data_IF_432989105631
#
_entry.id   IF_432989105631
#
_cell.length_a   1.000
_cell.length_b   1.000
_cell.length_c   1.000
_cell.angle_alpha   90.00
_cell.angle_beta   90.00
_cell.angle_gamma   90.00
#
_symmetry.space_group_name_H-M   'P 1'
#
loop_
_entity.id
_entity.type
_entity.pdbx_description
1 polymer ?
#
# COMPACT_ATOMS: atom_id res chain seq x y z
N UNK A 1 28.03 -59.78 -83.88
CA UNK A 1 28.60 -58.57 -83.52
C UNK A 1 27.85 -57.64 -82.87
N UNK A 2 28.14 -56.99 -81.61
CA UNK A 2 27.03 -56.43 -80.78
C UNK A 2 27.38 -55.19 -80.62
N UNK A 3 26.65 -54.25 -80.82
CA UNK A 3 26.74 -52.84 -80.51
C UNK A 3 25.41 -51.78 -80.91
N UNK A 4 24.71 -52.27 -80.71
CA UNK A 4 23.27 -51.14 -80.78
C UNK A 4 22.04 -51.17 -79.34
N UNK A 5 22.53 -51.97 -78.12
CA UNK A 5 21.37 -51.32 -77.39
C UNK A 5 22.38 -50.39 -76.34
N UNK A 6 22.83 -49.84 -76.11
CA UNK A 6 23.94 -48.82 -75.09
C UNK A 6 23.54 -47.08 -75.28
N UNK A 7 23.66 -46.94 -77.11
CA UNK A 7 23.30 -45.40 -76.72
C UNK A 7 21.81 -45.41 -76.60
N UNK A 8 20.85 -46.00 -77.09
CA UNK A 8 19.33 -45.93 -76.38
C UNK A 8 19.30 -45.51 -74.95
N UNK A 9 19.90 -46.67 -74.44
CA UNK A 9 19.46 -46.41 -72.80
C UNK A 9 20.48 -45.68 -72.30
N UNK A 10 21.43 -44.80 -72.76
CA UNK A 10 22.15 -43.94 -72.02
C UNK A 10 21.07 -42.40 -72.13
N UNK A 11 21.09 -42.39 -73.78
CA UNK A 11 20.12 -41.46 -74.39
C UNK A 11 18.51 -41.27 -73.25
N UNK A 12 18.15 -42.02 -73.08
CA UNK A 12 16.64 -42.40 -72.41
C UNK A 12 17.23 -42.04 -70.82
N UNK A 13 18.01 -42.71 -70.03
CA UNK A 13 18.79 -42.17 -69.04
C UNK A 13 18.71 -40.98 -68.81
N UNK A 14 19.65 -39.89 -69.76
CA UNK A 14 19.58 -38.77 -69.65
C UNK A 14 18.29 -37.84 -69.94
N UNK A 15 17.59 -38.45 -70.36
CA UNK A 15 15.78 -37.43 -70.58
C UNK A 15 15.47 -38.06 -69.59
N UNK A 16 14.89 -38.79 -69.01
CA UNK A 16 14.92 -38.89 -67.33
C UNK A 16 15.10 -38.23 -66.66
N UNK A 17 16.75 -37.73 -66.21
CA UNK A 17 17.12 -37.31 -65.13
C UNK A 17 17.21 -35.50 -65.96
N UNK A 18 16.95 -34.83 -67.10
CA UNK A 18 16.38 -33.74 -67.30
C UNK A 18 15.04 -33.39 -66.64
N UNK A 19 14.14 -34.86 -66.52
CA UNK A 19 12.54 -34.29 -66.23
C UNK A 19 12.63 -34.34 -65.11
N UNK A 20 13.46 -35.10 -64.10
CA UNK A 20 13.52 -35.15 -62.77
C UNK A 20 14.15 -34.22 -61.82
N UNK A 21 15.03 -33.49 -62.66
CA UNK A 21 15.10 -31.96 -61.79
C UNK A 21 14.06 -30.86 -61.81
N UNK A 22 12.88 -31.05 -61.30
CA UNK A 22 12.29 -30.15 -60.56
C UNK A 22 12.74 -30.23 -59.50
N UNK A 23 13.63 -28.08 -59.46
CA UNK A 23 14.08 -27.35 -58.88
C UNK A 23 13.37 -27.73 -57.39
N UNK A 24 13.22 -27.55 -56.32
CA UNK A 24 13.24 -27.67 -55.00
C UNK A 24 13.29 -25.82 -54.90
N UNK A 25 11.65 -24.83 -55.15
CA UNK A 25 12.11 -23.79 -54.77
C UNK A 25 11.69 -23.55 -53.50
N UNK A 26 12.60 -23.36 -52.77
CA UNK A 26 11.86 -23.07 -51.55
C UNK A 26 12.02 -21.52 -51.34
N UNK A 27 11.42 -20.83 -52.01
CA UNK A 27 11.25 -18.89 -51.90
C UNK A 27 10.43 -18.25 -50.71
N UNK A 28 11.14 -18.07 -49.52
CA UNK A 28 10.35 -17.70 -48.61
C UNK A 28 10.03 -15.80 -49.42
N UNK A 29 9.01 -15.39 -49.21
CA UNK A 29 8.89 -14.09 -48.97
C UNK A 29 9.73 -13.02 -47.71
N UNK A 30 9.57 -11.83 -48.77
CA UNK A 30 9.67 -10.75 -47.71
C UNK A 30 8.95 -11.40 -46.65
N UNK A 31 9.62 -10.83 -45.12
CA UNK A 31 8.50 -11.25 -44.04
C UNK A 31 7.60 -9.71 -43.57
N UNK A 32 6.18 -9.87 -43.38
CA UNK A 32 5.32 -8.56 -43.62
C UNK A 32 5.68 -8.06 -42.08
N UNK A 33 5.32 -6.88 -42.32
CA UNK A 33 5.43 -6.06 -40.50
C UNK A 33 4.71 -7.08 -39.70
N UNK A 34 5.32 -6.45 -38.30
CA UNK A 34 4.43 -7.10 -36.87
C UNK A 34 3.03 -6.31 -37.06
N UNK A 35 2.04 -6.64 -36.22
CA UNK A 35 0.75 -6.18 -35.96
C UNK A 35 1.15 -5.53 -34.59
N UNK A 36 0.61 -4.20 -34.72
CA UNK A 36 0.34 -3.22 -33.43
C UNK A 36 -0.72 -3.58 -32.84
N UNK A 37 -0.56 -3.82 -31.22
CA UNK A 37 -1.64 -3.85 -30.45
C UNK A 37 -2.45 -2.35 -30.08
N UNK A 38 -4.01 -3.01 -30.11
CA UNK A 38 -4.73 -1.62 -30.10
C UNK A 38 -5.03 -1.37 -28.71
N UNK A 39 -4.83 -0.15 -27.91
CA UNK A 39 -5.03 0.45 -26.58
C UNK A 39 -6.59 -0.30 -26.60
N UNK A 40 -6.93 -0.46 -25.31
CA UNK A 40 -8.38 -0.51 -24.94
C UNK A 40 -8.47 0.38 -24.35
N UNK A 41 -9.59 0.80 -24.48
CA UNK A 41 -10.15 2.14 -23.62
C UNK A 41 -10.96 1.76 -22.11
N UNK A 42 -10.86 2.40 -21.04
CA UNK A 42 -11.54 2.49 -19.89
C UNK A 42 -12.75 2.95 -19.49
N UNK A 43 -13.79 1.95 -19.80
CA UNK A 43 -15.04 2.39 -19.50
C UNK A 43 -15.39 2.48 -17.90
N UNK A 44 -15.86 3.27 -17.45
CA UNK A 44 -17.08 3.14 -16.45
C UNK A 44 -18.28 2.04 -16.16
N UNK A 45 -18.99 1.68 -15.18
CA UNK A 45 -20.28 0.73 -15.29
C UNK A 45 -21.06 1.41 -16.10
N UNK A 46 -21.39 2.71 -16.43
CA UNK A 46 -22.28 3.34 -17.41
C UNK A 46 -22.15 3.32 -19.07
N UNK A 47 -20.44 2.65 -19.12
CA UNK A 47 -20.00 2.74 -20.67
C UNK A 47 -19.43 4.10 -20.68
N UNK A 48 -19.23 5.14 -19.66
CA UNK A 48 -18.50 6.43 -20.20
C UNK A 48 -17.18 6.22 -20.02
N UNK A 49 -16.06 6.78 -20.51
CA UNK A 49 -14.73 6.77 -20.39
C UNK A 49 -14.56 7.52 -18.78
N UNK A 50 -14.26 6.44 -18.43
CA UNK A 50 -13.69 6.68 -16.35
C UNK A 50 -13.28 5.16 -15.81
N UNK A 51 -13.75 5.53 -14.52
CA UNK A 51 -13.68 4.60 -13.31
C UNK A 51 -14.80 4.52 -12.10
N UNK A 52 -15.29 3.29 -11.45
CA UNK A 52 -16.07 3.41 -10.33
C UNK A 52 -15.22 3.11 -9.39
N UNK A 53 -16.02 3.95 -8.52
CA UNK A 53 -14.76 3.51 -7.06
C UNK A 53 -15.98 3.06 -5.85
N UNK A 54 -15.48 2.25 -5.11
CA UNK A 54 -16.31 1.78 -3.57
C UNK A 54 -15.33 1.91 -2.55
N UNK A 55 -15.86 2.12 -1.14
CA UNK A 55 -15.21 2.43 0.05
C UNK A 55 -14.80 0.96 1.07
N UNK A 56 -14.57 0.13 1.29
CA UNK A 56 -14.73 -0.43 2.43
C UNK A 56 -13.92 -0.06 4.02
N UNK A 57 -14.83 0.55 4.44
CA UNK A 57 -14.15 1.26 6.09
C UNK A 57 -14.86 0.19 7.00
N UNK A 58 -14.06 0.21 8.18
CA UNK A 58 -14.50 -0.28 9.25
C UNK A 58 -15.31 0.88 10.62
N UNK A 59 -15.51 1.94 10.05
CA UNK A 59 -16.13 3.08 10.73
C UNK A 59 -16.88 4.60 9.20
N UNK A 60 -18.00 4.02 9.13
CA UNK A 60 -18.88 5.25 8.10
C UNK A 60 -18.73 6.75 8.24
N UNK A 61 -18.28 6.95 9.61
CA UNK A 61 -18.09 8.17 10.28
C UNK A 61 -16.48 8.75 9.60
N UNK A 62 -15.71 8.02 9.63
CA UNK A 62 -14.44 8.19 8.90
C UNK A 62 -14.02 7.33 8.47
N UNK A 63 -12.58 7.71 7.03
CA UNK A 63 -11.72 6.67 6.86
C UNK A 63 -10.33 6.87 7.50
N UNK A 64 -10.06 5.46 7.99
CA UNK A 64 -9.08 5.30 8.47
C UNK A 64 -7.53 4.64 7.98
N UNK A 65 -6.70 4.72 8.43
CA UNK A 65 -5.29 3.32 7.86
C UNK A 65 -5.76 1.84 7.96
N UNK A 66 -5.51 1.33 6.86
CA UNK A 66 -6.07 0.03 6.76
C UNK A 66 -7.55 -0.45 6.33
N UNK A 67 -8.04 0.82 5.99
CA UNK A 67 -9.69 0.78 5.04
C UNK A 67 -8.49 0.47 3.93
N UNK A 68 -10.03 0.47 2.87
CA UNK A 68 -10.12 0.11 1.55
C UNK A 68 -10.42 0.94 0.24
N UNK A 69 -9.81 1.07 -0.37
CA UNK A 69 -10.45 1.80 -1.42
C UNK A 69 -10.21 0.96 -2.85
N UNK A 70 -11.39 0.59 -3.88
CA UNK A 70 -11.41 -0.58 -4.70
C UNK A 70 -11.68 0.72 -5.67
N UNK A 71 -11.28 0.89 -7.13
CA UNK A 71 -11.53 1.02 -8.19
C UNK A 71 -11.60 -0.10 -9.63
N UNK A 72 -12.83 0.09 -9.98
CA UNK A 72 -13.38 -0.45 -10.93
C UNK A 72 -13.40 0.33 -12.50
N UNK A 73 -13.25 -0.73 -13.22
CA UNK A 73 -13.32 -0.25 -14.94
C UNK A 73 -13.60 -1.26 -15.80
N UNK A 74 -14.09 -1.20 -17.05
CA UNK A 74 -14.57 -2.23 -18.01
C UNK A 74 -13.27 -2.07 -19.03
N UNK A 75 -12.58 -2.89 -19.71
CA UNK A 75 -12.00 -2.88 -21.10
C UNK A 75 -12.92 -2.66 -22.35
N UNK A 76 -12.98 -1.81 -23.21
CA UNK A 76 -13.70 -1.78 -24.41
C UNK A 76 -12.30 -2.17 -25.15
N UNK A 77 -11.96 -3.58 -25.11
CA UNK A 77 -11.21 -4.12 -26.13
C UNK A 77 -11.86 -4.74 -27.63
N UNK A 78 -11.28 -4.08 -28.63
CA UNK A 78 -11.84 -4.65 -29.84
C UNK A 78 -11.18 -6.08 -30.72
N UNK A 79 -9.97 -6.00 -30.14
CA UNK A 79 -9.74 -7.47 -30.93
C UNK A 79 -9.33 -8.42 -30.15
N UNK A 80 -9.71 -8.18 -28.81
CA UNK A 80 -10.39 -9.70 -27.91
C UNK A 80 -9.00 -10.28 -27.23
N UNK A 81 -7.97 -9.41 -27.33
CA UNK A 81 -6.91 -10.13 -27.02
C UNK A 81 -6.47 -9.81 -25.30
N UNK A 82 -4.77 -9.87 -25.06
CA UNK A 82 -4.94 -9.65 -23.28
C UNK A 82 -4.28 -8.40 -23.30
N UNK A 83 -4.83 -7.51 -22.44
CA UNK A 83 -4.23 -6.20 -22.09
C UNK A 83 -4.07 -6.32 -20.69
N UNK A 84 -3.10 -4.87 -20.73
CA UNK A 84 -2.87 -4.25 -19.10
C UNK A 84 -3.06 -3.13 -18.76
N UNK A 85 -2.62 -2.89 -17.51
CA UNK A 85 -2.72 -1.19 -16.79
C UNK A 85 -1.93 -1.31 -15.47
N UNK A 86 -1.34 -0.37 -15.82
CA UNK A 86 -0.53 0.13 -14.38
C UNK A 86 -1.63 1.31 -13.87
N UNK A 87 -1.63 1.49 -12.59
CA UNK A 87 -2.16 1.95 -11.70
C UNK A 87 -1.82 2.80 -10.40
N UNK A 88 -1.36 3.92 -10.03
CA UNK A 88 -0.64 4.88 -9.34
C UNK A 88 -2.15 5.40 -8.81
N UNK A 89 -1.76 5.49 -7.31
CA UNK A 89 -2.31 6.32 -6.49
C UNK A 89 -1.66 6.99 -5.38
N UNK A 90 -2.42 8.12 -5.00
CA UNK A 90 -1.86 9.28 -4.29
C UNK A 90 -2.63 10.09 -3.18
N UNK A 91 -2.35 10.05 -2.23
CA UNK A 91 -2.68 10.46 -1.21
C UNK A 91 -2.69 12.01 -1.11
N UNK A 92 -3.83 12.98 -0.91
CA UNK A 92 -4.10 14.29 -1.33
C UNK A 92 -4.36 14.93 0.15
N UNK A 93 -3.19 15.41 0.65
CA UNK A 93 -3.68 16.75 1.32
C UNK A 93 -3.75 17.94 1.19
N UNK A 94 -3.74 19.01 2.14
CA UNK A 94 -4.02 20.67 1.66
C UNK A 94 -2.72 21.30 1.18
N UNK A 95 -1.41 20.58 1.83
CA UNK A 95 0.20 21.02 2.14
C UNK A 95 0.51 20.03 0.46
N UNK A 96 -0.19 18.73 -0.04
CA UNK A 96 1.01 18.04 -0.91
C UNK A 96 0.10 17.36 -1.58
N UNK A 97 0.30 16.65 -2.63
CA UNK A 97 -0.27 14.80 -3.21
C UNK A 97 1.30 14.41 -2.82
N UNK A 98 0.81 13.14 -2.34
CA UNK A 98 2.50 12.14 -1.96
C UNK A 98 2.15 11.43 -2.92
N UNK A 99 2.76 10.36 -3.60
CA UNK A 99 2.54 8.91 -4.43
C UNK A 99 2.22 7.92 -3.23
N UNK A 100 1.52 6.57 -3.12
CA UNK A 100 1.45 6.36 -2.71
C UNK A 100 2.22 4.65 -2.90
N UNK A 101 2.97 4.21 -2.03
CA UNK A 101 3.85 2.57 -2.75
C UNK A 101 3.15 1.58 -3.55
N UNK A 102 3.82 1.23 -4.87
CA UNK A 102 2.73 0.25 -5.19
C UNK A 102 2.65 -1.03 -4.92
N UNK A 103 3.60 -1.22 -3.96
CA UNK A 103 3.26 -2.27 -3.02
C UNK A 103 1.98 -2.26 -2.16
N UNK A 104 1.79 -1.64 -2.16
CA UNK A 104 -0.08 -1.45 -1.51
C UNK A 104 -1.42 -1.19 -2.41
N UNK A 105 -0.78 -1.79 -3.27
CA UNK A 105 -2.27 -1.97 -4.49
C UNK A 105 -1.58 -3.16 -5.40
N UNK A 106 -3.10 -3.61 -4.77
CA UNK A 106 -3.45 -5.36 -5.52
C UNK A 106 -4.26 -4.68 -6.80
N UNK A 107 -3.51 -5.05 -8.07
CA UNK A 107 -4.39 -4.83 -9.62
C UNK A 107 -4.85 -6.19 -9.53
N UNK A 108 -6.12 -6.10 -10.17
CA UNK A 108 -6.32 -7.87 -10.75
C UNK A 108 -6.61 -7.11 -12.47
N UNK A 109 -6.08 -7.74 -13.29
CA UNK A 109 -6.27 -7.33 -15.15
C UNK A 109 -7.65 -8.28 -15.18
N UNK A 110 -8.33 -6.91 -16.19
CA UNK A 110 -9.58 -7.95 -17.19
C UNK A 110 -8.81 -8.74 -17.75
N UNK A 111 -9.71 -9.90 -17.97
CA UNK A 111 -9.04 -11.09 -19.27
C UNK A 111 -10.63 -11.17 -19.69
N UNK A 112 -10.09 -11.36 -21.27
CA UNK A 112 -10.85 -12.42 -22.46
C UNK A 112 -11.62 -10.64 -23.18
N UNK A 113 -12.57 -11.15 -23.92
CA UNK A 113 -13.20 -9.69 -24.39
C UNK A 113 -13.60 -8.62 -23.84
N UNK A 114 -13.76 -7.51 -25.16
CA UNK A 114 -14.56 -6.16 -24.12
C UNK A 114 -15.49 -6.29 -23.70
N UNK A 115 -15.84 -5.93 -22.33
CA UNK A 115 -17.01 -5.82 -21.30
C UNK A 115 -16.50 -6.39 -20.26
N UNK A 116 -15.27 -7.03 -20.02
CA UNK A 116 -14.13 -7.60 -19.11
C UNK A 116 -13.99 -6.71 -17.82
N UNK A 117 -14.10 -6.64 -16.49
CA UNK A 117 -13.98 -5.55 -16.03
C UNK A 117 -12.23 -5.68 -15.41
N UNK A 118 -11.78 -4.87 -14.91
CA UNK A 118 -10.23 -4.65 -14.53
C UNK A 118 -10.36 -4.05 -13.05
N UNK A 119 -9.50 -4.57 -11.86
CA UNK A 119 -9.87 -3.63 -10.66
C UNK A 119 -8.91 -3.67 -10.12
N UNK A 120 -8.49 -2.25 -9.11
CA UNK A 120 -7.64 -1.92 -8.48
C UNK A 120 -8.19 -1.78 -6.64
N UNK A 121 -7.11 -2.15 -5.61
CA UNK A 121 -7.91 -1.86 -4.83
C UNK A 121 -6.38 -1.29 -4.15
N UNK A 122 -6.71 -0.40 -2.93
CA UNK A 122 -5.70 0.80 -2.69
C UNK A 122 -6.30 -0.23 -1.14
N UNK A 123 -5.17 -0.85 0.02
CA UNK A 123 -5.55 -0.50 1.23
C UNK A 123 -4.29 0.63 1.41
N UNK A 124 -4.92 1.40 2.69
CA UNK A 124 -4.94 2.79 2.66
C UNK A 124 -3.35 2.95 3.98
N UNK A 125 -2.70 3.18 3.43
CA UNK A 125 -1.31 3.32 4.42
C UNK A 125 -1.35 4.49 5.23
N UNK A 126 -0.22 4.11 6.37
CA UNK A 126 -0.10 5.42 7.72
C UNK A 126 0.15 6.49 6.69
N UNK A 127 1.05 6.43 5.31
CA UNK A 127 1.39 7.41 4.93
C UNK A 127 0.86 8.59 4.15
N UNK A 128 -0.65 7.46 4.33
CA UNK A 128 -1.59 8.61 3.71
C UNK A 128 -2.31 9.42 4.52
N UNK A 129 -2.36 9.23 5.82
CA UNK A 129 -2.96 9.72 7.27
C UNK A 129 -2.86 11.51 7.30
N UNK A 130 -4.41 11.73 7.12
CA UNK A 130 -4.56 12.96 7.15
C UNK A 130 -4.96 13.29 5.24
N UNK A 131 -5.02 12.46 4.81
CA UNK A 131 -5.18 12.89 3.07
C UNK A 131 -6.70 12.76 3.10
N UNK A 132 -7.11 14.57 2.61
CA UNK A 132 -8.45 14.33 2.50
C UNK A 132 -9.25 14.34 0.99
N UNK A 133 -8.29 13.63 0.23
CA UNK A 133 -9.09 12.99 -0.71
C UNK A 133 -8.00 12.42 -1.32
N UNK A 134 -7.95 11.22 -2.76
CA UNK A 134 -7.02 10.92 -3.50
C UNK A 134 -7.02 10.81 -5.05
N UNK A 135 -6.16 10.61 -5.28
CA UNK A 135 -5.95 11.08 -6.90
C UNK A 135 -5.29 9.77 -7.51
N UNK A 136 -5.83 9.26 -8.44
CA UNK A 136 -5.37 7.96 -9.15
C UNK A 136 -4.91 8.07 -10.61
N UNK A 137 -4.12 7.81 -11.18
CA UNK A 137 -3.55 7.75 -12.21
C UNK A 137 -3.65 6.39 -13.13
N UNK A 138 -4.26 6.35 -14.32
CA UNK A 138 -4.42 4.90 -14.58
C UNK A 138 -4.04 4.61 -16.20
N UNK A 139 -3.26 3.72 -16.84
CA UNK A 139 -3.26 3.63 -18.21
C UNK A 139 -3.00 2.61 -18.81
N UNK A 140 -3.38 2.48 -19.93
CA UNK A 140 -4.11 1.13 -20.59
C UNK A 140 -2.74 0.87 -21.52
N UNK A 141 -2.30 -0.74 -21.27
CA UNK A 141 -1.75 -1.04 -22.03
C UNK A 141 -2.08 -2.35 -23.10
N UNK A 142 -1.61 -2.43 -24.35
CA UNK A 142 -1.30 -3.24 -25.20
C UNK A 142 -0.80 -4.24 -24.95
N UNK A 143 -1.12 -5.80 -24.16
CA UNK A 143 0.12 -6.43 -24.35
C UNK A 143 0.74 -7.50 -25.28
N UNK A 144 -0.59 -7.34 -25.73
CA UNK A 144 -0.60 -8.31 -26.98
C UNK A 144 0.01 -7.68 -28.54
N UNK A 145 0.72 -8.51 -29.88
CA UNK A 145 0.88 -7.77 -31.03
C UNK A 145 2.46 -6.95 -30.37
N UNK A 146 2.40 -6.20 -31.51
CA UNK A 146 3.66 -4.79 -30.95
C UNK A 146 2.87 -4.09 -29.59
N UNK A 147 3.41 -4.15 -28.52
CA UNK A 147 2.88 -3.43 -27.25
C UNK A 147 2.67 -2.20 -27.27
N UNK A 148 1.50 -1.54 -26.97
CA UNK A 148 1.22 0.03 -26.79
C UNK A 148 0.98 0.44 -25.94
N UNK A 149 0.98 1.96 -25.45
CA UNK A 149 1.00 2.21 -24.11
C UNK A 149 -0.30 3.36 -24.46
N UNK A 150 -1.33 3.36 -23.79
CA UNK A 150 -2.61 4.17 -24.16
C UNK A 150 -2.05 6.25 -23.60
N UNK A 151 -3.07 6.22 -23.29
CA UNK A 151 -3.38 7.77 -22.58
C UNK A 151 -3.29 7.47 -21.57
N UNK A 152 -3.20 8.10 -20.27
CA UNK A 152 -3.09 8.35 -18.91
C UNK A 152 -4.49 9.07 -18.33
N UNK A 153 -5.20 8.58 -17.95
CA UNK A 153 -6.52 8.78 -17.13
C UNK A 153 -6.03 9.12 -15.98
N UNK A 154 -6.54 10.31 -15.64
CA UNK A 154 -6.56 10.90 -14.01
C UNK A 154 -7.24 11.66 -13.79
N UNK A 155 -7.66 10.96 -12.28
CA UNK A 155 -8.53 11.77 -11.94
C UNK A 155 -8.38 11.76 -10.62
N UNK A 156 -7.92 13.29 -10.37
CA UNK A 156 -7.26 14.24 -9.64
C UNK A 156 -8.00 14.16 -8.16
N UNK A 157 -9.36 14.19 -8.04
CA UNK A 157 -10.12 13.91 -6.61
C UNK A 157 -11.01 12.94 -7.22
N UNK A 158 -11.13 11.63 -6.19
CA UNK A 158 -12.18 10.81 -6.14
C UNK A 158 -13.46 11.36 -5.69
N UNK A 159 -13.89 12.21 -4.71
CA UNK A 159 -14.99 12.85 -4.18
C UNK A 159 -15.32 13.62 -5.29
N UNK A 160 -14.89 14.09 -6.28
CA UNK A 160 -15.74 15.27 -7.14
C UNK A 160 -15.58 13.94 -8.61
N UNK A 161 -15.65 12.91 -8.90
CA UNK A 161 -15.62 12.16 -10.15
C UNK A 161 -16.88 12.44 -10.55
N UNK A 162 -17.20 13.01 -11.64
CA UNK A 162 -18.23 13.12 -12.06
C UNK A 162 -18.59 12.49 -13.22
N UNK A 163 -17.97 11.38 -13.35
CA UNK A 163 -17.82 10.19 -14.81
C UNK A 163 -18.54 9.01 -13.82
N UNK A 164 -18.52 8.79 -12.87
CA UNK A 164 -19.21 7.61 -12.03
C UNK A 164 -18.91 7.80 -10.61
N UNK A 165 -19.97 6.79 -9.61
CA UNK A 165 -20.58 6.45 -8.51
C UNK A 165 -19.06 7.61 -7.65
N UNK A 166 -19.26 9.30 -7.16
CA UNK A 166 -18.72 9.35 -6.36
C UNK A 166 -18.81 8.74 -4.63
N UNK A 167 -17.31 8.93 -4.65
CA UNK A 167 -16.98 8.36 -3.03
C UNK A 167 -17.72 9.61 -2.06
N UNK A 168 -18.31 9.20 -1.10
CA UNK A 168 -18.11 10.41 0.49
C UNK A 168 -17.15 9.63 1.14
N UNK A 169 -16.17 10.81 1.26
CA UNK A 169 -14.92 10.42 2.08
C UNK A 169 -14.56 11.28 3.68
N UNK A 170 -15.28 10.77 4.37
CA UNK A 170 -15.24 11.12 5.76
C UNK A 170 -14.24 12.42 6.80
N UNK A 171 -13.59 13.22 6.34
CA UNK A 171 -12.97 13.51 6.91
C UNK A 171 -11.20 13.38 6.25
N UNK A 172 -10.63 13.85 6.99
CA UNK A 172 -9.57 13.39 6.61
C UNK A 172 -9.00 11.82 7.25
N UNK A 173 -8.48 11.01 6.54
CA UNK A 173 -8.06 10.18 6.81
C UNK A 173 -7.49 10.08 8.37
N UNK A 174 -8.00 9.14 9.43
CA UNK A 174 -7.10 8.89 10.35
C UNK A 174 -6.49 7.79 10.58
N UNK A 175 -5.47 7.99 11.56
CA UNK A 175 -4.59 6.94 11.60
C UNK A 175 -5.39 5.54 12.69
N UNK A 176 -5.79 4.60 12.58
CA UNK A 176 -6.35 3.31 13.16
C UNK A 176 -5.88 2.84 14.48
N UNK A 177 -6.33 2.84 15.26
CA UNK A 177 -5.84 2.39 17.10
C UNK A 177 -4.75 1.18 16.58
N UNK A 178 -5.14 0.25 15.50
CA UNK A 178 -4.86 -0.87 15.31
C UNK A 178 -3.36 -1.38 14.60
N UNK A 179 -3.18 0.18 13.88
CA UNK A 179 -2.07 0.33 12.99
C UNK A 179 -0.80 0.99 13.70
N UNK A 180 -0.81 0.72 15.21
CA UNK A 180 0.03 1.66 15.58
C UNK A 180 0.21 1.04 17.39
N UNK A 181 1.80 0.72 17.15
CA UNK A 181 2.33 0.69 18.89
C UNK A 181 2.71 1.38 19.70
N UNK A 182 1.98 1.39 20.84
CA UNK A 182 3.10 1.99 22.04
C UNK A 182 3.81 1.98 22.50
N UNK A 183 4.87 2.46 23.44
CA UNK A 183 5.79 1.52 23.84
C UNK A 183 6.67 2.66 25.13
N UNK A 184 6.96 2.06 26.03
CA UNK A 184 7.39 3.31 27.33
C UNK A 184 8.85 2.66 27.42
N UNK A 185 9.61 3.23 27.18
CA UNK A 185 10.92 2.91 27.02
C UNK A 185 12.16 3.52 28.44
N UNK A 186 12.96 2.79 28.99
CA UNK A 186 14.21 3.40 29.75
C UNK A 186 14.96 4.72 28.52
N UNK A 187 15.18 5.98 29.24
CA UNK A 187 15.77 6.60 28.12
C UNK A 187 17.41 6.51 27.52
N UNK A 188 17.74 5.23 28.61
CA UNK A 188 18.70 4.60 28.17
C UNK A 188 19.27 3.20 27.67
N UNK A 189 17.74 3.31 26.92
CA UNK A 189 17.16 1.81 26.05
C UNK A 189 17.10 2.44 24.59
N UNK A 190 18.21 2.51 23.77
CA UNK A 190 18.15 3.55 22.02
C UNK A 190 18.02 2.74 21.44
N UNK A 191 17.39 1.26 21.40
CA UNK A 191 17.02 0.49 20.74
C UNK A 191 15.60 0.56 20.79
N UNK A 192 15.10 0.81 21.54
CA UNK A 192 13.57 0.40 21.93
C UNK A 192 13.52 -1.16 22.13
N UNK A 193 13.75 -1.74 22.19
CA UNK A 193 13.50 -3.47 22.52
C UNK A 193 13.11 -3.72 24.08
N UNK A 194 12.99 -2.84 24.98
CA UNK A 194 12.08 -3.35 26.11
C UNK A 194 11.17 -2.67 26.28
N UNK A 195 10.14 -3.01 25.71
CA UNK A 195 8.98 -1.82 26.13
C UNK A 195 8.17 -2.09 26.88
N UNK A 196 8.24 -1.55 28.54
CA UNK A 196 7.70 -1.73 29.47
C UNK A 196 6.25 -1.66 29.82
N UNK A 197 5.17 -1.19 28.66
CA UNK A 197 3.77 -1.33 28.38
C UNK A 197 3.41 -2.35 29.17
N UNK A 198 2.27 -2.86 29.40
CA UNK A 198 2.04 -4.32 29.83
C UNK A 198 2.96 -5.35 30.94
N UNK A 199 4.30 -4.61 30.73
CA UNK A 199 4.70 -5.16 32.49
C UNK A 199 4.77 -4.52 33.60
N UNK A 200 4.82 -5.64 34.88
CA UNK A 200 4.87 -5.56 36.09
C UNK A 200 6.32 -4.53 36.84
N UNK A 201 6.91 -3.40 36.12
CA UNK A 201 7.70 -2.80 36.32
C UNK A 201 7.26 -1.41 36.55
N UNK A 202 7.64 -1.16 38.26
CA UNK A 202 7.32 -0.33 38.60
C UNK A 202 9.21 0.93 38.31
N UNK A 203 8.41 2.50 38.08
CA UNK A 203 9.27 3.39 37.50
C UNK A 203 10.45 3.56 38.88
N UNK A 204 11.61 3.69 38.96
CA UNK A 204 12.07 4.17 39.20
C UNK A 204 13.02 5.32 39.54
N UNK A 205 13.29 6.31 40.71
CA UNK A 205 13.65 7.23 40.76
C UNK A 205 14.97 7.66 40.12
N UNK A 206 15.03 8.67 39.97
CA UNK A 206 16.31 9.35 39.32
C UNK A 206 16.55 8.87 37.67
N UNK A 207 15.01 7.65 37.36
CA UNK A 207 15.28 7.31 35.82
C UNK A 207 14.70 8.41 34.83
N UNK A 208 14.89 8.45 33.61
CA UNK A 208 13.91 8.85 32.91
C UNK A 208 13.33 7.92 31.81
N UNK A 209 11.86 8.00 31.61
CA UNK A 209 11.11 7.31 30.85
C UNK A 209 10.68 7.90 28.91
N UNK A 210 10.59 7.24 28.00
CA UNK A 210 10.91 8.23 26.96
C UNK A 210 9.45 7.42 26.11
N UNK A 211 8.60 8.04 25.75
CA UNK A 211 6.94 7.34 24.99
C UNK A 211 7.58 7.64 23.51
N UNK A 212 7.08 6.05 22.84
CA UNK A 212 7.30 6.13 21.39
C UNK A 212 6.03 5.48 21.02
N UNK A 213 5.79 6.23 20.02
CA UNK A 213 4.48 5.16 19.09
C UNK A 213 4.72 5.11 18.03
N UNK A 214 4.73 3.77 17.42
CA UNK A 214 5.34 2.86 16.01
C UNK A 214 4.33 2.97 15.19
N UNK A 215 4.62 2.82 14.13
CA UNK A 215 3.96 2.35 13.21
C UNK A 215 3.61 0.64 13.29
N UNK A 216 2.55 -0.28 13.29
CA UNK A 216 2.38 -1.30 13.20
C UNK A 216 1.04 -1.68 12.30
N UNK A 217 1.48 -0.98 11.07
CA UNK A 217 0.51 -1.77 10.07
C UNK A 217 -0.04 -3.11 9.60
N UNK A 218 0.36 -4.04 10.08
CA UNK A 218 0.35 -5.14 9.91
C UNK A 218 -0.87 -6.16 11.48
N UNK A 219 -0.68 -5.07 12.73
CA UNK A 219 -1.00 -5.05 13.61
C UNK A 219 -0.57 -6.57 14.22
N UNK A 220 0.36 -7.25 14.49
CA UNK A 220 1.11 -8.09 14.70
C UNK A 220 1.57 -7.95 16.28
N UNK A 221 1.50 -6.59 16.62
CA UNK A 221 1.72 -6.22 18.25
C UNK A 221 3.15 -5.99 18.03
N UNK A 222 4.31 -6.29 16.74
CA UNK A 222 5.70 -5.74 16.95
C UNK A 222 6.27 -4.51 15.81
N UNK A 223 6.63 -3.48 16.45
CA UNK A 223 6.72 -2.57 15.21
C UNK A 223 7.92 -2.60 14.15
N UNK A 224 6.62 -2.09 12.61
CA UNK A 224 7.32 -2.56 11.58
C UNK A 224 8.52 -2.08 11.35
N UNK A 225 8.90 -0.95 11.68
CA UNK A 225 9.86 0.34 12.19
C UNK A 225 10.34 0.95 13.28
N UNK A 226 11.75 0.67 13.87
CA UNK A 226 12.24 1.33 15.06
C UNK A 226 12.89 2.28 14.74
N UNK A 227 13.28 2.71 13.38
CA UNK A 227 13.60 3.91 13.11
C UNK A 227 13.13 5.41 13.23
N UNK A 228 14.14 6.49 12.69
CA UNK A 228 13.01 7.98 12.98
C UNK A 228 12.01 7.99 11.90
N UNK A 229 12.21 7.32 10.92
CA UNK A 229 10.94 6.85 9.84
C UNK A 229 9.88 6.18 10.20
N UNK A 230 9.78 5.61 10.93
CA UNK A 230 8.67 4.57 12.17
C UNK A 230 8.04 5.36 12.96
N UNK A 231 8.48 6.10 13.75
CA UNK A 231 8.14 7.15 14.69
C UNK A 231 6.72 7.62 14.74
N UNK A 232 6.04 7.65 15.04
CA UNK A 232 4.76 8.54 14.97
C UNK A 232 4.72 9.40 15.65
N UNK A 233 5.36 9.71 17.26
CA UNK A 233 5.46 10.46 18.59
C UNK A 233 5.41 11.67 18.32
N UNK A 234 5.95 12.28 17.00
CA UNK A 234 5.84 14.01 16.88
C UNK A 234 4.07 13.93 16.60
N UNK A 235 3.56 13.37 16.03
CA UNK A 235 2.19 13.50 15.31
C UNK A 235 1.03 13.10 16.51
N UNK A 236 1.51 13.17 17.90
CA UNK A 236 0.73 12.60 18.85
C UNK A 236 0.95 13.76 20.04
N UNK A 237 0.26 14.43 20.53
CA UNK A 237 -0.08 15.05 22.20
C UNK A 237 -0.18 14.12 22.86
N UNK A 238 1.04 13.68 24.18
CA UNK A 238 0.56 13.05 25.14
C UNK A 238 0.86 13.28 26.64
N UNK A 239 0.72 12.71 27.70
CA UNK A 239 1.13 13.06 29.14
C UNK A 239 0.84 12.40 29.67
N UNK A 240 2.44 12.33 30.58
CA UNK A 240 2.51 11.06 31.53
C UNK A 240 1.31 10.90 32.65
N UNK A 241 1.16 9.54 33.55
CA UNK A 241 0.05 9.25 34.17
C UNK A 241 0.77 8.46 35.39
N UNK A 242 0.38 8.71 36.50
CA UNK A 242 0.73 7.00 37.51
C UNK A 242 -0.44 6.61 37.42
N UNK A 243 -0.29 5.45 37.80
CA UNK A 243 -1.77 5.00 38.20
C UNK A 243 -1.64 3.59 38.40
N UNK A 244 -2.92 2.96 39.17
CA UNK A 244 -3.37 2.11 39.74
C UNK A 244 -2.81 2.03 41.54
N UNK A 245 -2.43 1.51 42.30
CA UNK A 245 -2.51 1.65 43.88
C UNK A 245 -1.40 1.72 44.70
N UNK A 246 -0.89 2.10 45.55
CA UNK A 246 0.31 2.87 45.78
C UNK A 246 0.46 1.52 46.89
N UNK A 247 1.75 1.07 46.97
CA UNK A 247 2.13 -0.17 47.97
C UNK A 247 1.89 -0.21 49.59
N UNK A 248 1.80 0.85 49.99
CA UNK A 248 1.37 1.31 51.25
C UNK A 248 -0.21 0.82 50.81
N UNK A 249 -0.85 0.88 49.55
CA UNK A 249 -2.49 1.37 50.17
C UNK A 249 -3.49 2.22 50.45
N UNK A 250 -2.08 3.61 50.55
CA UNK A 250 -2.61 5.02 51.07
C UNK A 250 -3.18 5.76 50.07
N UNK A 251 -2.65 5.45 48.78
CA UNK A 251 -3.20 5.90 47.72
C UNK A 251 -3.87 5.47 46.57
N UNK A 252 -5.10 5.56 45.77
CA UNK A 252 -5.53 5.00 44.40
C UNK A 252 -5.76 5.74 43.51
N UNK A 253 -6.12 4.97 41.95
CA UNK A 253 -6.44 6.03 40.90
C UNK A 253 -5.23 6.38 39.89
N UNK A 254 -5.45 6.99 39.05
CA UNK A 254 -4.93 7.95 37.72
C UNK A 254 -4.33 9.00 38.59
N UNK A 255 -2.99 9.36 38.74
CA UNK A 255 -2.05 10.44 39.01
C UNK A 255 -1.69 11.15 37.39
N UNK A 256 -2.14 12.29 36.82
CA UNK A 256 -1.79 12.91 35.76
C UNK A 256 -0.55 14.01 35.95
N UNK A 257 0.97 13.46 35.86
CA UNK A 257 1.46 14.41 35.76
C UNK A 257 1.40 16.11 34.90
N UNK A 258 2.36 16.61 35.39
CA UNK A 258 2.31 18.02 34.59
C UNK A 258 3.39 17.85 33.39
N UNK A 259 4.31 16.68 33.01
CA UNK A 259 5.03 16.49 31.82
C UNK A 259 4.28 16.43 30.48
N UNK A 260 3.98 16.98 29.78
CA UNK A 260 3.40 17.08 28.17
C UNK A 260 4.07 17.18 27.42
N UNK A 261 4.20 15.77 25.96
CA UNK A 261 5.30 16.24 25.11
C UNK A 261 6.49 16.33 25.40
N UNK A 262 7.21 15.34 26.47
CA UNK A 262 8.53 15.10 26.51
C UNK A 262 8.49 14.05 27.46
N UNK A 263 10.31 13.72 27.76
CA UNK A 263 10.37 12.72 28.44
C UNK A 263 10.09 12.94 30.60
N UNK A 264 9.91 11.78 30.85
CA UNK A 264 9.52 11.82 32.44
C UNK A 264 10.32 11.00 32.91
N UNK A 265 10.90 12.31 33.48
CA UNK A 265 12.05 12.05 35.03
C UNK A 265 11.11 11.99 36.20
N UNK A 266 11.51 10.42 36.65
CA UNK A 266 10.84 10.17 38.15
C UNK A 266 10.99 10.59 39.05
N UNK A 267 10.33 12.08 39.97
CA UNK A 267 10.79 12.40 41.08
C UNK A 267 11.46 11.69 41.93
N UNK A 268 11.99 12.42 42.85
CA UNK A 268 12.63 11.67 44.28
C UNK A 268 10.91 11.57 44.85
N UNK A 269 11.05 10.86 46.08
CA UNK A 269 9.59 10.42 46.73
C UNK A 269 8.87 11.86 47.59
N UNK A 270 9.66 12.58 47.63
CA UNK A 270 9.30 13.87 48.62
C UNK A 270 8.40 14.83 47.28
N UNK A 271 8.71 15.28 46.08
CA UNK A 271 8.55 15.76 44.78
C UNK A 271 7.40 14.86 44.32
N UNK A 272 7.51 13.22 44.30
CA UNK A 272 6.11 12.51 43.72
C UNK A 272 5.20 12.32 44.58
N UNK A 273 5.49 12.49 46.13
CA UNK A 273 4.52 12.85 47.03
C UNK A 273 3.35 14.00 46.44
N UNK A 274 3.69 15.01 46.23
CA UNK A 274 3.08 16.00 45.61
C UNK A 274 1.99 15.49 44.56
N UNK A 275 2.22 14.61 43.86
CA UNK A 275 1.52 14.03 42.09
C UNK A 275 0.33 13.15 43.12
N UNK A 276 1.25 12.19 43.93
CA UNK A 276 0.31 10.90 44.23
C UNK A 276 -0.30 11.04 45.49
N UNK A 277 -0.08 11.94 46.07
CA UNK A 277 -0.60 11.91 47.34
C UNK A 277 -0.08 10.94 48.25
N UNK A 278 0.83 10.06 48.49
CA UNK A 278 1.27 8.76 48.98
C UNK A 278 2.43 9.07 49.15
N UNK A 279 3.38 8.29 50.32
CA UNK A 279 4.70 8.40 50.98
C UNK A 279 5.37 7.05 49.78
N UNK A 280 4.79 6.75 49.12
CA UNK A 280 5.35 5.56 48.29
C UNK A 280 5.94 6.56 47.29
N UNK A 281 5.67 7.71 46.47
CA UNK A 281 6.01 8.39 46.03
C UNK A 281 5.99 7.93 44.32
N UNK A 282 6.20 7.59 43.68
CA UNK A 282 6.25 7.42 41.92
C UNK A 282 6.39 6.61 41.90
N UNK A 283 6.96 5.46 42.59
CA UNK A 283 7.73 3.75 42.82
C UNK A 283 6.38 3.08 43.13
N UNK A 284 6.07 3.63 43.68
CA UNK A 284 4.26 2.76 44.52
C UNK A 284 3.19 2.40 43.50
N UNK A 285 3.42 3.21 42.40
CA UNK A 285 2.91 3.43 40.68
C UNK A 285 2.88 2.93 39.68
N UNK A 286 2.03 2.25 38.86
CA UNK A 286 2.15 1.62 37.20
C UNK A 286 2.64 2.94 36.25
N UNK A 287 3.33 3.03 35.38
CA UNK A 287 4.01 4.31 34.82
C UNK A 287 2.66 3.88 33.20
N UNK A 288 2.10 4.82 32.91
CA UNK A 288 1.16 4.60 31.70
C UNK A 288 1.23 6.52 30.97
N UNK A 289 0.89 6.45 29.49
CA UNK A 289 0.88 7.52 29.05
C UNK A 289 -0.54 7.59 28.55
N UNK A 290 -1.38 8.91 28.17
CA UNK A 290 -2.47 9.32 27.82
C UNK A 290 -2.25 10.04 26.47
N UNK A 291 -2.40 9.53 25.56
CA UNK A 291 -1.50 10.27 24.50
C UNK A 291 -3.03 10.70 23.03
N UNK A 292 -3.00 11.27 22.20
CA UNK A 292 -4.13 11.85 21.22
C UNK A 292 -3.28 12.05 20.15
N UNK A 293 -3.69 11.46 18.67
CA UNK A 293 -3.08 12.32 17.41
C UNK A 293 -3.93 13.77 17.35
N UNK A 294 -2.87 14.51 17.18
CA UNK A 294 -2.55 16.28 16.49
C UNK A 294 -3.71 16.21 15.51
#
# INVERSE_FOLDING_TARGET
MKTDFTLKKTALALALIGYSMGGAYAIMTTPTSTIKGTVPTLLNGTGIEGVDFSLQQQDQSALTTGDQISLEYIYSDIDGDLDASTVQWYAVTPKSTIPLDTALITNTLASGASGTTGRSVLKIPLSAAGATTFKVEITAISATGDPKTGNKLTIEDITTNKQAHPVVIPGPVKIASRSVLAGIYDSTDTNFDTNLIGHATNPQVDKTYVFKLWADENADQVPDDKSPTGDLTALTSYTWVLTGTSASGDANGDKRTTTADGNFLVPDNTAAERITNSKDGAQGFSLAVDYNYK
#
